data_IF_349893009104
#
_entry.id   IF_349893009104
#
_cell.length_a   1.000
_cell.length_b   1.000
_cell.length_c   1.000
_cell.angle_alpha   90.00
_cell.angle_beta   90.00
_cell.angle_gamma   90.00
#
_symmetry.space_group_name_H-M   'P 1'
#
loop_
_entity.id
_entity.type
_entity.pdbx_description
1 polymer ?
#
# COMPACT_ATOMS: atom_id res chain seq x y z
N UNK A 1 0.30 -3.92 4.08
CA UNK A 1 -0.34 -3.17 1.96
C UNK A 1 0.43 -3.11 1.15
N UNK A 2 1.77 -2.55 1.65
CA UNK A 2 2.63 -2.69 0.42
C UNK A 2 3.04 -4.03 -0.77
N UNK A 3 3.31 -4.90 0.93
CA UNK A 3 2.98 -6.86 0.00
C UNK A 3 1.85 -7.13 -0.44
N UNK A 4 0.37 -6.77 -0.01
CA UNK A 4 -0.68 -7.34 -0.69
C UNK A 4 -0.49 -6.63 -2.20
N UNK A 5 -0.24 -5.00 -2.17
CA UNK A 5 -0.56 -4.40 -3.51
C UNK A 5 0.75 -5.39 -4.49
N UNK A 6 1.60 -5.16 -4.15
CA UNK A 6 2.50 -6.51 -4.76
C UNK A 6 2.23 -7.44 -5.49
N UNK A 7 1.60 -7.85 -4.80
CA UNK A 7 1.30 -9.70 -4.52
C UNK A 7 -0.57 -9.79 -5.44
N UNK A 8 -1.01 -8.88 -5.54
CA UNK A 8 -2.03 -8.09 -6.41
C UNK A 8 -1.61 -8.50 -7.86
N UNK A 9 -0.41 -7.59 -7.77
CA UNK A 9 0.35 -6.82 -9.39
C UNK A 9 0.96 -8.23 -9.98
N UNK A 10 1.44 -9.38 -9.13
CA UNK A 10 1.54 -10.36 -9.06
C UNK A 10 1.11 -10.99 -10.53
N UNK A 11 -0.53 -11.38 -10.22
CA UNK A 11 -1.35 -12.24 -9.95
C UNK A 11 -1.86 -11.62 -11.49
N UNK A 12 -2.02 -10.69 -11.89
CA UNK A 12 -2.25 -10.07 -13.86
C UNK A 12 -1.33 -10.71 -14.60
N UNK A 13 -0.05 -10.91 -14.26
CA UNK A 13 0.55 -11.41 -15.40
C UNK A 13 0.57 -12.76 -15.38
N UNK A 14 0.44 -13.60 -14.33
CA UNK A 14 0.21 -14.90 -14.43
C UNK A 14 -1.05 -15.55 -15.27
N UNK A 15 -2.24 -14.68 -14.90
CA UNK A 15 -3.59 -14.72 -15.86
C UNK A 15 -3.44 -14.66 -17.13
N UNK A 16 -3.26 -13.76 -17.58
CA UNK A 16 -2.55 -13.07 -18.77
C UNK A 16 -1.66 -14.40 -19.46
N UNK A 17 -0.68 -14.66 -18.95
CA UNK A 17 0.32 -16.00 -19.67
C UNK A 17 -0.45 -16.98 -19.93
N UNK A 18 -0.92 -17.74 -18.91
CA UNK A 18 -2.34 -18.85 -18.69
C UNK A 18 -2.98 -18.64 -19.78
N UNK A 19 -3.48 -17.14 -19.67
CA UNK A 19 -4.34 -17.06 -21.07
C UNK A 19 -4.23 -17.11 -22.25
N UNK A 20 -3.19 -16.65 -22.48
CA UNK A 20 -2.28 -16.64 -24.14
C UNK A 20 -2.34 -17.96 -24.35
N UNK A 21 -1.48 -19.58 -22.91
CA UNK A 21 -1.54 -20.28 -23.35
C UNK A 21 -2.87 -21.28 -23.68
N UNK A 22 -3.91 -20.98 -23.02
CA UNK A 22 -5.02 -21.54 -23.12
C UNK A 22 -5.71 -21.12 -24.76
N UNK A 23 -5.21 -20.08 -25.46
CA UNK A 23 -5.56 -20.09 -26.39
C UNK A 23 -4.67 -20.37 -27.72
N UNK A 24 -3.24 -20.74 -27.56
CA UNK A 24 -2.40 -21.53 -27.98
C UNK A 24 -2.56 -22.75 -27.98
N UNK A 25 -3.01 -23.56 -27.07
CA UNK A 25 -3.59 -25.04 -26.94
C UNK A 25 -4.99 -24.85 -27.96
N UNK A 26 -5.77 -23.89 -27.80
CA UNK A 26 -7.24 -24.07 -28.87
C UNK A 26 -6.83 -24.00 -29.84
N UNK A 27 -5.77 -23.17 -30.59
CA UNK A 27 -5.79 -23.10 -31.97
C UNK A 27 -5.35 -23.87 -32.37
N UNK A 28 -4.12 -25.30 -31.59
CA UNK A 28 -3.45 -26.44 -32.05
C UNK A 28 -4.45 -27.20 -32.35
N UNK A 29 -3.32 -27.82 -32.69
CA UNK A 29 -4.24 -29.66 -32.29
C UNK A 29 -4.39 -30.39 -31.07
N UNK A 30 -5.24 -30.77 -30.59
CA UNK A 30 -5.21 -31.24 -29.38
C UNK A 30 -5.56 -32.69 -29.70
N UNK A 31 -4.09 -33.74 -29.80
CA UNK A 31 -4.34 -35.03 -30.07
C UNK A 31 -3.67 -35.79 -28.48
N UNK A 32 -2.99 -34.89 -27.82
CA UNK A 32 -2.63 -35.40 -26.60
C UNK A 32 -3.39 -34.32 -25.50
N UNK A 33 -4.66 -34.87 -25.11
CA UNK A 33 -5.30 -33.53 -23.68
C UNK A 33 -4.94 -33.64 -22.85
N UNK A 34 -4.06 -35.14 -22.51
CA UNK A 34 -3.44 -34.85 -21.20
C UNK A 34 -2.27 -34.27 -21.03
N UNK A 35 -0.93 -34.41 -22.20
CA UNK A 35 0.19 -33.74 -22.25
C UNK A 35 -0.02 -32.12 -22.52
N UNK A 36 -1.36 -32.08 -23.47
CA UNK A 36 -0.81 -30.77 -23.54
C UNK A 36 -1.91 -29.82 -22.96
N UNK A 37 -2.89 -30.04 -21.71
CA UNK A 37 -4.22 -29.01 -21.47
C UNK A 37 -3.82 -29.26 -19.94
N UNK A 38 -3.04 -30.54 -19.27
CA UNK A 38 -3.18 -31.07 -17.85
C UNK A 38 -2.03 -29.62 -17.25
N UNK A 39 -1.09 -29.62 -17.99
CA UNK A 39 -0.13 -28.59 -17.30
C UNK A 39 -0.86 -27.17 -17.29
N UNK A 40 -1.17 -26.48 -18.05
CA UNK A 40 -2.48 -25.92 -17.75
C UNK A 40 -3.31 -25.67 -16.86
N UNK A 41 -3.93 -26.48 -16.74
CA UNK A 41 -5.08 -26.92 -15.76
C UNK A 41 -4.45 -27.20 -14.21
N UNK A 42 -3.86 -27.51 -13.99
CA UNK A 42 -2.67 -27.64 -12.53
C UNK A 42 -2.51 -26.26 -12.54
N UNK A 43 -1.59 -25.29 -13.22
CA UNK A 43 -0.72 -24.02 -13.07
C UNK A 43 -2.38 -23.26 -12.99
N UNK A 44 -3.58 -22.99 -13.54
CA UNK A 44 -4.73 -22.36 -13.22
C UNK A 44 -5.37 -22.74 -12.15
N UNK A 45 -5.29 -24.09 -11.60
CA UNK A 45 -5.72 -23.99 -10.15
C UNK A 45 -5.07 -24.24 -9.02
N UNK A 46 -3.42 -23.99 -8.95
CA UNK A 46 -2.42 -23.44 -8.29
C UNK A 46 -2.72 -21.59 -8.27
N UNK A 47 -3.03 -21.51 -8.96
CA UNK A 47 -3.24 -19.78 -8.91
C UNK A 47 -4.51 -19.52 -8.76
N UNK A 48 -5.66 -20.22 -8.32
CA UNK A 48 -6.72 -20.56 -8.24
C UNK A 48 -6.59 -20.46 -6.79
N UNK A 49 -5.92 -21.28 -5.51
CA UNK A 49 -5.37 -22.18 -4.54
C UNK A 49 -4.59 -20.76 -3.58
N UNK A 50 -3.59 -20.06 -4.24
CA UNK A 50 -3.51 -18.69 -4.48
C UNK A 50 -4.15 -17.50 -4.07
N UNK A 51 -4.86 -17.25 -5.10
CA UNK A 51 -5.84 -16.61 -4.55
C UNK A 51 -6.55 -16.27 -3.88
N UNK A 52 -7.25 -17.51 -3.67
CA UNK A 52 -8.61 -17.83 -2.36
C UNK A 52 -7.76 -18.07 -1.07
N UNK A 53 -6.36 -18.19 -1.06
CA UNK A 53 -5.79 -17.94 0.48
C UNK A 53 -5.68 -16.69 0.37
N UNK A 54 -5.37 -15.88 -0.28
CA UNK A 54 -4.70 -14.00 -0.23
C UNK A 54 -5.74 -13.28 -0.14
N UNK A 55 -7.27 -13.83 -0.54
CA UNK A 55 -8.55 -13.23 -0.32
C UNK A 55 -9.35 -13.33 1.15
N UNK A 56 -8.85 -14.76 1.64
CA UNK A 56 -8.73 -15.25 3.14
C UNK A 56 -7.97 -14.15 3.94
N UNK A 57 -6.85 -14.29 3.46
CA UNK A 57 -6.20 -13.48 4.75
C UNK A 57 -6.05 -11.95 4.67
N UNK A 58 -6.86 -10.91 3.70
CA UNK A 58 -7.10 -9.87 3.45
C UNK A 58 -8.57 -9.74 4.17
N UNK A 59 -9.33 -10.81 4.30
CA UNK A 59 -10.64 -10.64 5.09
C UNK A 59 -10.38 -10.57 6.54
N UNK A 60 -9.24 -11.46 7.28
CA UNK A 60 -9.24 -11.20 8.40
C UNK A 60 -8.51 -10.59 8.51
N UNK A 61 -7.80 -9.79 8.20
CA UNK A 61 -7.15 -8.35 8.22
C UNK A 61 -7.72 -7.13 8.55
N UNK A 62 -7.12 -6.16 8.61
CA UNK A 62 -7.55 -4.86 8.67
C UNK A 62 -8.05 -4.10 7.18
N UNK A 63 -7.58 -4.97 6.38
CA UNK A 63 -8.30 -4.86 4.50
C UNK A 63 -9.99 -3.96 5.01
N UNK A 64 -10.87 -4.89 5.35
CA UNK A 64 -11.84 -4.81 5.33
C UNK A 64 -12.10 -3.40 6.04
N UNK A 65 -12.06 -3.31 6.84
CA UNK A 65 -12.38 -1.43 7.89
C UNK A 65 -12.01 -0.88 6.90
N UNK A 66 -10.80 -0.88 5.95
CA UNK A 66 -10.37 0.03 4.71
C UNK A 66 -11.18 0.81 3.76
N UNK A 67 -11.21 1.99 3.36
CA UNK A 67 -12.49 2.94 2.48
C UNK A 67 -12.70 1.65 1.81
N UNK A 68 -13.81 1.09 1.34
CA UNK A 68 -14.19 0.56 -0.34
C UNK A 68 -12.97 -0.58 -0.04
N UNK A 69 -13.21 -1.24 0.90
CA UNK A 69 -12.20 -2.48 1.56
C UNK A 69 -12.95 -3.68 1.33
N UNK A 70 -14.53 -4.03 1.79
CA UNK A 70 -15.26 -5.04 1.89
C UNK A 70 -15.65 -5.31 -0.10
N UNK A 71 -15.66 -4.10 -0.82
CA UNK A 71 -15.98 -4.09 -2.12
C UNK A 71 -15.28 -4.34 -3.35
N UNK A 72 -14.28 -4.53 -2.72
CA UNK A 72 -12.35 -5.07 -3.17
C UNK A 72 -12.51 -6.34 -3.18
N UNK A 73 -12.78 -6.68 -1.69
CA UNK A 73 -12.98 -8.22 -1.43
C UNK A 73 -13.56 -8.96 -2.16
N UNK A 74 -15.22 -8.14 -2.56
CA UNK A 74 -16.25 -8.95 -3.04
C UNK A 74 -15.62 -8.90 -4.77
N UNK A 75 -14.73 -7.79 -5.31
CA UNK A 75 -13.96 -7.91 -6.47
C UNK A 75 -13.51 -9.13 -6.22
N UNK A 76 -12.89 -9.08 -5.84
CA UNK A 76 -11.32 -10.21 -6.14
C UNK A 76 -11.93 -11.49 -5.46
N UNK A 77 -12.84 -11.89 -4.48
CA UNK A 77 -13.41 -13.37 -4.14
C UNK A 77 -14.23 -13.76 -5.62
N UNK A 78 -15.24 -12.95 -6.47
CA UNK A 78 -15.50 -13.11 -7.88
C UNK A 78 -14.34 -13.48 -8.55
N UNK A 79 -13.27 -12.93 -8.43
CA UNK A 79 -12.17 -12.98 -9.77
C UNK A 79 -11.77 -14.37 -9.44
N UNK A 80 -11.61 -14.87 -8.15
CA UNK A 80 -11.31 -15.96 -7.93
C UNK A 80 -12.23 -17.24 -7.83
N UNK A 81 -13.21 -16.80 -7.77
CA UNK A 81 -14.80 -17.77 -8.82
C UNK A 81 -14.01 -18.36 -10.01
N UNK A 82 -13.94 -17.04 -10.51
CA UNK A 82 -13.44 -17.14 -12.20
C UNK A 82 -12.33 -18.37 -12.41
N UNK A 83 -11.01 -17.55 -11.93
CA UNK A 83 -10.10 -18.35 -12.11
C UNK A 83 -10.38 -20.05 -11.76
N UNK A 84 -11.21 -20.55 -10.87
CA UNK A 84 -11.41 -21.40 -10.35
C UNK A 84 -12.07 -22.78 -11.23
N UNK A 85 -12.99 -21.47 -11.92
CA UNK A 85 -14.23 -21.95 -13.08
C UNK A 85 -13.20 -22.19 -14.01
N UNK A 86 -11.88 -21.44 -14.54
CA UNK A 86 -11.01 -21.66 -15.52
C UNK A 86 -10.63 -23.60 -15.71
N UNK A 87 -9.85 -23.51 -14.00
CA UNK A 87 -9.13 -24.74 -13.80
C UNK A 87 -10.50 -26.29 -14.33
N UNK A 88 -11.61 -25.62 -14.25
CA UNK A 88 -12.87 -26.97 -13.79
C UNK A 88 -12.69 -26.80 -15.71
N UNK A 89 -12.88 -25.39 -16.56
CA UNK A 89 -13.24 -25.68 -17.84
C UNK A 89 -11.72 -26.18 -18.27
N UNK A 90 -10.67 -26.31 -17.99
CA UNK A 90 -9.83 -26.95 -18.62
C UNK A 90 -9.56 -28.49 -18.63
N UNK A 91 -10.39 -29.35 -17.27
CA UNK A 91 -10.57 -30.23 -16.81
C UNK A 91 -11.95 -30.99 -18.19
N UNK A 92 -12.70 -30.28 -17.87
CA UNK A 92 -13.59 -30.37 -18.81
C UNK A 92 -13.34 -31.09 -20.68
N UNK A 93 -12.28 -30.12 -20.75
CA UNK A 93 -11.79 -30.05 -22.47
C UNK A 93 -10.67 -31.31 -22.50
N UNK A 94 -10.28 -32.10 -21.09
CA UNK A 94 -9.58 -33.00 -20.94
C UNK A 94 -10.32 -33.89 -21.30
N UNK A 95 -11.36 -34.22 -20.25
CA UNK A 95 -11.78 -35.59 -20.14
C UNK A 95 -13.05 -35.66 -21.66
N UNK A 96 -13.58 -34.55 -22.07
CA UNK A 96 -14.18 -34.49 -23.38
C UNK A 96 -13.37 -35.33 -24.68
N UNK A 97 -11.77 -34.53 -25.13
CA UNK A 97 -11.08 -34.92 -25.72
C UNK A 97 -10.51 -36.49 -25.50
N UNK A 98 -10.38 -36.71 -24.58
CA UNK A 98 -10.01 -38.20 -24.08
C UNK A 98 -10.88 -39.08 -24.38
N UNK A 99 -12.04 -39.00 -24.15
CA UNK A 99 -13.56 -39.65 -24.01
C UNK A 99 -13.21 -40.30 -25.83
N UNK A 100 -13.64 -38.87 -26.84
CA UNK A 100 -13.22 -39.02 -28.24
C UNK A 100 -12.55 -39.76 -29.17
N UNK A 101 -10.82 -39.82 -28.04
CA UNK A 101 -9.75 -40.44 -28.48
C UNK A 101 -9.76 -42.09 -28.28
N UNK A 102 -10.58 -42.50 -27.29
CA UNK A 102 -10.88 -43.68 -26.51
C UNK A 102 -12.31 -44.58 -27.21
N UNK A 103 -13.20 -43.62 -28.09
CA UNK A 103 -14.57 -43.84 -28.49
C UNK A 103 -14.70 -43.91 -29.85
N UNK A 104 -14.65 -45.27 -30.49
CA UNK A 104 -14.40 -44.93 -32.10
C UNK A 104 -16.11 -44.32 -32.53
N UNK A 105 -16.79 -44.42 -32.04
CA UNK A 105 -18.13 -43.37 -32.19
C UNK A 105 -18.61 -41.96 -31.83
N UNK A 106 -17.30 -41.57 -31.30
CA UNK A 106 -17.26 -40.29 -30.83
C UNK A 106 -16.85 -39.14 -32.05
N UNK A 107 -17.59 -37.87 -31.86
CA UNK A 107 -17.27 -36.51 -32.66
C UNK A 107 -15.91 -36.66 -32.97
N UNK A 108 -15.29 -37.00 -34.07
CA UNK A 108 -13.59 -36.50 -33.98
C UNK A 108 -13.42 -35.55 -33.73
N UNK A 109 -14.15 -34.03 -34.22
CA UNK A 109 -13.96 -32.80 -34.19
C UNK A 109 -13.46 -32.25 -32.53
N UNK A 110 -12.66 -31.34 -32.19
CA UNK A 110 -12.12 -30.99 -31.04
C UNK A 110 -13.05 -29.47 -30.82
N UNK A 111 -14.22 -29.98 -31.32
CA UNK A 111 -15.04 -28.36 -30.81
C UNK A 111 -15.50 -27.99 -29.37
N UNK A 112 -15.97 -28.89 -28.76
CA UNK A 112 -16.25 -28.69 -27.58
C UNK A 112 -14.74 -28.33 -26.85
N UNK A 113 -13.88 -29.46 -27.11
CA UNK A 113 -12.68 -28.79 -25.94
C UNK A 113 -12.16 -27.52 -26.41
N UNK A 114 -12.55 -27.13 -27.61
CA UNK A 114 -11.53 -25.87 -28.19
C UNK A 114 -12.79 -24.60 -27.60
N UNK A 115 -13.78 -24.76 -27.55
CA UNK A 115 -15.07 -23.79 -26.82
C UNK A 115 -14.89 -23.87 -25.40
N UNK A 116 -14.59 -25.31 -24.63
CA UNK A 116 -13.84 -24.81 -22.79
C UNK A 116 -12.58 -24.34 -22.83
N UNK A 117 -11.35 -24.57 -23.86
CA UNK A 117 -10.51 -23.41 -23.85
C UNK A 117 -10.46 -22.35 -23.95
N UNK A 118 -11.33 -21.72 -25.34
CA UNK A 118 -11.96 -20.61 -25.16
C UNK A 118 -12.52 -19.78 -23.95
N UNK A 119 -13.51 -20.57 -23.50
CA UNK A 119 -14.15 -19.87 -21.87
C UNK A 119 -13.06 -19.59 -20.90
N UNK A 120 -12.22 -20.48 -20.91
CA UNK A 120 -10.98 -20.70 -20.26
C UNK A 120 -10.41 -19.33 -19.78
N UNK A 121 -9.53 -19.15 -21.61
CA UNK A 121 -9.50 -17.86 -21.90
C UNK A 121 -10.01 -16.91 -21.36
N UNK A 122 -11.20 -16.81 -21.41
CA UNK A 122 -12.12 -15.42 -21.51
C UNK A 122 -12.27 -14.96 -19.48
N UNK A 123 -12.37 -15.94 -19.01
CA UNK A 123 -12.50 -16.32 -17.13
C UNK A 123 -11.10 -15.47 -16.97
N UNK A 124 -10.24 -15.97 -17.39
CA UNK A 124 -8.85 -15.74 -17.04
C UNK A 124 -8.41 -13.87 -16.94
N UNK A 125 -9.27 -13.35 -18.09
CA UNK A 125 -9.08 -12.43 -18.78
C UNK A 125 -9.63 -11.53 -17.63
N UNK A 126 -10.98 -11.80 -17.81
CA UNK A 126 -12.22 -11.27 -16.44
C UNK A 126 -11.49 -11.20 -15.38
N UNK A 127 -11.19 -12.02 -15.08
CA UNK A 127 -10.08 -12.39 -14.00
C UNK A 127 -9.17 -11.05 -13.45
N UNK A 128 -8.03 -11.01 -14.41
CA UNK A 128 -6.81 -10.49 -14.94
C UNK A 128 -7.76 -8.91 -14.77
N UNK A 129 -8.59 -8.13 -15.46
CA UNK A 129 -9.32 -6.89 -15.79
C UNK A 129 -9.72 -6.26 -14.49
N UNK A 130 -10.34 -7.56 -13.21
CA UNK A 130 -10.89 -7.43 -12.18
C UNK A 130 -9.66 -7.31 -11.28
N UNK A 131 -8.53 -7.46 -11.18
CA UNK A 131 -7.04 -7.45 -10.23
C UNK A 131 -6.44 -6.50 -10.56
N UNK A 132 -6.49 -5.80 -12.02
CA UNK A 132 -5.82 -4.44 -12.63
C UNK A 132 -6.82 -3.73 -11.56
N UNK A 133 -7.99 -3.56 -12.12
CA UNK A 133 -9.10 -2.46 -11.22
C UNK A 133 -8.71 -2.52 -9.86
N UNK A 134 -8.56 -3.68 -9.25
CA UNK A 134 -8.84 -3.59 -7.72
C UNK A 134 -6.82 -2.56 -7.41
N UNK A 135 -6.04 -3.47 -8.11
CA UNK A 135 -4.62 -2.83 -7.84
C UNK A 135 -4.48 -1.71 -7.95
N UNK A 136 -4.98 -1.20 -9.36
CA UNK A 136 -4.86 0.56 -9.47
C UNK A 136 -5.74 1.41 -8.42
N UNK A 137 -6.80 0.61 -8.04
CA UNK A 137 -7.27 1.67 -6.72
C UNK A 137 -6.28 1.75 -5.63
N UNK A 138 -5.93 0.47 -5.11
CA UNK A 138 -5.17 0.41 -4.06
C UNK A 138 -3.79 1.28 -3.78
N UNK A 139 -3.25 1.09 -5.30
CA UNK A 139 -2.14 2.20 -5.71
C UNK A 139 -2.38 3.77 -5.60
N UNK A 140 -3.57 3.84 -6.20
CA UNK A 140 -3.36 5.32 -5.77
C UNK A 140 -4.08 5.84 -5.11
N UNK A 141 -4.38 5.08 -4.13
CA UNK A 141 -4.96 5.50 -2.80
C UNK A 141 -3.64 5.79 -1.66
N UNK A 142 -2.78 4.65 -1.86
CA UNK A 142 -1.07 4.75 -1.54
C UNK A 142 -0.58 6.19 -1.76
N UNK A 143 -0.89 6.27 -2.53
CA UNK A 143 -0.19 7.40 -3.58
C UNK A 143 -0.95 8.86 -2.64
N UNK A 144 -2.06 8.52 -2.55
CA UNK A 144 -3.23 10.13 -2.12
C UNK A 144 -2.15 9.46 -0.45
N UNK A 145 -2.58 8.78 0.06
CA UNK A 145 -1.86 8.66 1.52
C UNK A 145 -0.60 9.17 1.82
N UNK A 146 0.47 8.84 1.17
CA UNK A 146 1.88 9.82 0.74
C UNK A 146 1.77 10.96 0.60
N UNK A 147 1.03 11.59 0.04
CA UNK A 147 0.97 12.59 -0.54
C UNK A 147 0.33 13.68 0.69
N UNK A 148 -0.67 13.24 1.43
CA UNK A 148 -1.19 14.01 2.48
C UNK A 148 -0.13 13.69 3.78
N UNK A 149 0.85 12.74 4.03
CA UNK A 149 1.68 12.60 4.73
C UNK A 149 2.52 13.94 5.05
N UNK A 150 3.35 13.69 3.44
CA UNK A 150 4.25 14.64 3.08
C UNK A 150 3.93 16.18 3.19
N UNK A 151 2.80 16.85 2.54
CA UNK A 151 2.35 17.60 3.30
C UNK A 151 2.08 18.17 5.07
N UNK A 152 1.50 16.87 5.49
CA UNK A 152 1.60 17.37 7.43
C UNK A 152 2.80 17.59 7.48
N UNK A 153 3.53 16.75 7.08
CA UNK A 153 5.19 16.78 7.96
C UNK A 153 5.90 18.13 7.05
N UNK A 154 5.45 18.37 5.79
CA UNK A 154 5.65 20.21 5.62
C UNK A 154 5.24 20.96 6.61
N UNK A 155 3.64 20.99 6.78
CA UNK A 155 2.88 21.86 7.47
C UNK A 155 3.73 21.91 8.98
N UNK A 156 4.05 20.60 9.60
CA UNK A 156 4.56 20.98 10.95
C UNK A 156 6.19 21.56 10.85
N UNK A 157 7.35 21.08 9.78
CA UNK A 157 8.17 22.02 9.73
C UNK A 157 7.94 23.02 9.87
N UNK A 158 7.03 23.43 9.23
CA UNK A 158 6.99 25.48 9.13
C UNK A 158 6.25 25.58 10.23
N UNK A 159 5.49 25.21 10.73
CA UNK A 159 5.09 25.54 12.01
C UNK A 159 6.14 25.31 13.46
N UNK A 160 6.90 24.70 13.20
CA UNK A 160 8.03 24.65 13.90
C UNK A 160 8.89 25.87 13.90
N UNK A 161 9.29 25.88 12.58
CA UNK A 161 10.32 26.73 12.15
C UNK A 161 9.81 28.09 12.65
N UNK A 162 8.69 28.80 12.79
CA UNK A 162 8.46 29.94 12.70
C UNK A 162 8.20 29.92 14.58
N UNK A 163 8.12 29.12 15.35
CA UNK A 163 7.67 28.96 16.98
C UNK A 163 9.37 29.11 17.08
N UNK A 164 10.62 28.36 16.91
CA UNK A 164 11.64 28.74 16.67
C UNK A 164 12.04 29.70 16.26
N UNK A 165 11.60 30.64 15.78
CA UNK A 165 11.93 32.23 15.25
C UNK A 165 11.95 33.26 16.40
N UNK A 166 10.03 32.46 16.04
CA UNK A 166 9.70 33.57 17.75
C UNK A 166 10.32 33.24 19.05
N UNK A 167 10.18 32.44 19.51
CA UNK A 167 11.55 32.07 20.81
C UNK A 167 12.68 32.95 20.86
N UNK A 168 13.62 32.36 19.34
CA UNK A 168 14.54 33.13 19.35
C UNK A 168 14.62 34.42 19.24
N UNK A 169 13.59 35.45 18.64
CA UNK A 169 13.29 36.89 18.81
C UNK A 169 12.97 37.12 19.96
N UNK A 170 12.77 36.37 20.71
CA UNK A 170 11.81 37.00 22.50
C UNK A 170 13.33 37.22 23.05
N UNK A 171 14.03 35.51 22.96
CA UNK A 171 15.37 35.39 23.87
C UNK A 171 16.49 36.80 23.17
N UNK A 172 16.30 36.84 22.33
CA UNK A 172 16.84 38.08 21.86
C UNK A 172 16.88 39.32 22.54
N UNK A 173 15.38 39.39 22.25
CA UNK A 173 15.16 41.10 23.24
C UNK A 173 15.02 41.05 24.73
N UNK A 174 15.12 39.77 25.38
CA UNK A 174 15.23 39.45 27.14
C UNK A 174 16.69 39.82 27.09
N UNK A 175 17.70 39.22 25.86
CA UNK A 175 19.53 39.70 26.25
C UNK A 175 19.44 41.07 26.03
N UNK A 176 18.75 41.77 25.04
CA UNK A 176 19.03 42.78 24.62
C UNK A 176 18.46 43.96 25.67
N UNK A 177 17.42 43.60 26.29
CA UNK A 177 16.93 44.25 27.45
C UNK A 177 17.89 44.23 29.11
N UNK A 178 18.25 42.87 29.04
CA UNK A 178 19.33 42.91 30.24
C UNK A 178 20.39 43.61 29.71
N UNK A 179 21.32 43.70 28.79
CA UNK A 179 22.48 45.04 28.43
C UNK A 179 21.65 45.94 28.71
N UNK A 180 20.30 46.85 28.27
CA UNK A 180 20.48 47.88 28.14
C UNK A 180 19.71 47.91 29.71
N UNK A 181 19.53 47.25 30.70
CA UNK A 181 19.68 47.42 32.07
C UNK A 181 21.11 47.10 32.72
N UNK A 182 22.10 46.26 32.37
CA UNK A 182 23.28 46.46 33.18
C UNK A 182 23.72 47.79 32.49
N UNK A 183 23.74 48.62 31.22
CA UNK A 183 24.06 49.88 30.50
C UNK A 183 23.64 50.95 31.52
N UNK A 184 22.26 51.04 32.13
CA UNK A 184 21.86 51.73 32.86
C UNK A 184 21.86 51.34 34.37
N UNK A 185 22.46 50.21 34.88
CA UNK A 185 23.27 50.35 36.35
C UNK A 185 23.88 51.60 36.49
N UNK A 186 23.98 51.66 38.30
CA UNK A 186 24.54 53.18 38.82
C UNK A 186 25.37 53.25 38.79
N UNK A 187 26.30 54.14 38.04
CA UNK A 187 27.69 54.82 37.74
C UNK A 187 28.24 54.99 39.59
N UNK A 188 29.24 54.44 39.78
CA UNK A 188 29.93 54.37 41.19
C UNK A 188 29.92 55.51 41.47
N UNK A 189 28.73 56.32 42.54
CA UNK A 189 29.94 57.90 42.91
C UNK A 189 31.26 57.76 43.65
N UNK A 190 31.88 58.46 42.96
CA UNK A 190 33.37 58.20 43.44
C UNK A 190 33.21 58.96 45.06
N UNK A 191 33.63 58.16 46.06
CA UNK A 191 33.43 58.18 47.38
C UNK A 191 34.83 59.15 47.64
N UNK A 192 34.60 60.45 47.78
CA UNK A 192 35.99 60.94 48.45
C UNK A 192 35.84 61.46 49.65
N UNK A 193 36.54 60.52 50.58
CA UNK A 193 36.27 59.70 51.88
C UNK A 193 38.21 60.63 52.23
N UNK A 194 38.07 61.26 53.60
CA UNK A 194 38.92 61.78 53.86
C UNK A 194 38.54 62.30 55.52
N UNK A 195 39.18 61.54 56.61
CA UNK A 195 38.70 61.94 57.90
C UNK A 195 39.64 62.57 58.74
N UNK A 196 39.52 62.91 60.34
CA UNK A 196 38.69 63.15 61.35
C UNK A 196 38.86 64.16 62.35
N UNK A 197 38.33 64.23 63.08
CA UNK A 197 37.99 64.69 64.90
C UNK A 197 38.57 65.84 65.24
N UNK A 198 38.73 66.37 66.79
CA UNK A 198 38.35 65.78 67.77
C UNK A 198 36.94 66.75 68.63
N UNK A 199 36.73 66.14 69.57
CA UNK A 199 35.65 66.04 70.87
C UNK A 199 35.80 67.01 71.69
N UNK A 200 34.76 67.26 72.34
CA UNK A 200 35.02 67.42 73.80
C UNK A 200 33.74 68.36 74.24
N UNK A 201 32.44 67.51 74.68
CA UNK A 201 32.28 67.35 76.29
C UNK A 201 31.90 68.76 77.13
N UNK A 202 30.45 68.44 77.47
CA UNK A 202 29.80 69.35 78.77
C UNK A 202 28.26 69.06 78.19
N UNK A 203 28.01 68.03 79.29
CA UNK A 203 26.76 68.58 79.69
C UNK A 203 27.25 69.13 81.43
N UNK A 204 26.02 69.27 81.94
CA UNK A 204 24.46 68.45 82.46
C UNK A 204 23.21 69.16 82.87
N UNK A 205 22.14 68.55 83.28
CA UNK A 205 21.34 68.94 83.62
C UNK A 205 20.80 69.99 84.72
N UNK A 206 19.65 70.16 84.69
CA UNK A 206 18.55 70.04 85.63
C UNK A 206 17.20 69.91 84.95
#
# INVERSE_FOLDING_TARGET
MTEHTRLLGEVVPALEELSAEAARIRDGEIAKPVREITPLSLRVHELAMKCTRQVHDLSVSQYPAMKDGTENLALLAGACSQISLAATLCNFAIHHRTEILLYEDADPTPATSRDQLRRTSEELQRAAATYRTVSRRLSRRLASFSARAEDRRATYRTVSRRLSRRLASFSARAEDRQLIAQAQGPSPQKATSAPPAPRHTGSPKR
#
